data_IF_994969006611
#
_entry.id   IF_994969006611
#
_cell.length_a   1.000
_cell.length_b   1.000
_cell.length_c   1.000
_cell.angle_alpha   90.00
_cell.angle_beta   90.00
_cell.angle_gamma   90.00
#
_symmetry.space_group_name_H-M   'P 1'
#
loop_
_entity.id
_entity.type
_entity.pdbx_description
1 polymer ?
#
# COMPACT_ATOMS: atom_id res chain seq x y z
N UNK A 1 14.23 -8.77 -29.44
CA UNK A 1 14.68 -7.68 -29.14
C UNK A 1 14.82 -8.05 -27.48
N UNK A 2 15.94 -8.16 -26.78
CA UNK A 2 15.97 -8.37 -25.19
C UNK A 2 15.85 -6.91 -24.31
N UNK A 3 14.38 -6.63 -23.90
CA UNK A 3 14.58 -5.63 -22.60
C UNK A 3 15.33 -6.09 -22.07
N UNK A 4 16.55 -4.91 -21.80
CA UNK A 4 17.70 -5.11 -20.87
C UNK A 4 16.61 -4.97 -19.89
N UNK A 5 16.83 -6.03 -18.38
CA UNK A 5 16.40 -5.75 -17.34
C UNK A 5 17.66 -4.14 -16.93
N UNK A 6 17.13 -3.06 -16.57
CA UNK A 6 17.25 -2.42 -15.73
C UNK A 6 17.47 -3.22 -14.23
N UNK A 7 19.02 -3.29 -13.47
CA UNK A 7 18.89 -3.73 -12.42
C UNK A 7 18.07 -2.73 -11.40
N UNK A 8 17.20 -3.62 -10.77
CA UNK A 8 16.28 -3.25 -9.89
C UNK A 8 16.98 -2.43 -8.86
N UNK A 9 16.97 -0.79 -8.92
CA UNK A 9 17.36 -0.08 -7.97
C UNK A 9 16.99 0.16 -6.51
N UNK A 10 18.06 -0.55 -5.93
CA UNK A 10 17.92 -0.81 -4.71
C UNK A 10 16.90 0.44 -3.65
N UNK A 11 15.56 0.13 -3.21
CA UNK A 11 15.29 0.99 -2.79
C UNK A 11 15.22 1.61 -1.29
N UNK A 12 16.87 2.53 -1.32
CA UNK A 12 17.19 2.46 0.36
C UNK A 12 16.64 3.65 1.05
N UNK A 13 16.00 3.80 1.58
CA UNK A 13 15.47 5.17 2.80
C UNK A 13 16.33 4.97 3.53
N UNK A 14 16.40 6.21 4.73
CA UNK A 14 16.55 6.27 5.85
C UNK A 14 15.41 6.70 6.93
N UNK A 15 15.35 6.32 7.85
CA UNK A 15 14.53 7.00 8.79
C UNK A 15 15.32 7.71 10.46
N UNK A 16 15.49 8.39 10.29
CA UNK A 16 15.88 9.26 11.91
C UNK A 16 14.50 10.07 12.76
N UNK A 17 14.73 9.03 13.76
CA UNK A 17 13.58 9.68 14.76
C UNK A 17 14.33 9.56 16.00
N UNK A 18 14.06 10.38 17.09
CA UNK A 18 14.19 10.00 18.39
C UNK A 18 13.54 8.70 19.28
N UNK A 19 13.09 8.37 18.63
CA UNK A 19 12.08 7.20 19.30
C UNK A 19 12.31 5.93 18.12
N UNK A 20 12.72 5.01 19.02
CA UNK A 20 13.13 3.46 18.01
C UNK A 20 11.98 2.71 17.88
N UNK A 21 11.20 2.74 19.20
CA UNK A 21 9.90 2.10 18.25
C UNK A 21 9.21 3.09 17.01
N UNK A 22 9.16 4.37 16.87
CA UNK A 22 8.50 5.14 15.74
C UNK A 22 9.50 4.65 14.17
N UNK A 23 10.85 4.38 14.84
CA UNK A 23 11.61 4.13 13.58
C UNK A 23 11.53 2.79 13.35
N UNK A 24 11.90 1.58 14.15
CA UNK A 24 11.00 -0.10 13.63
C UNK A 24 9.73 0.16 12.88
N UNK A 25 8.60 0.77 13.40
CA UNK A 25 7.57 0.96 12.89
C UNK A 25 7.22 1.73 11.45
N UNK A 26 7.66 2.45 11.34
CA UNK A 26 8.25 3.15 9.81
C UNK A 26 8.87 2.43 8.96
N UNK A 27 10.30 1.59 9.41
CA UNK A 27 11.11 0.98 8.74
C UNK A 27 9.92 -0.09 8.07
N UNK A 28 9.42 -1.04 9.16
CA UNK A 28 8.53 -2.28 8.95
C UNK A 28 7.50 -1.99 7.80
N UNK A 29 6.98 -0.99 7.74
CA UNK A 29 5.60 -0.12 6.71
C UNK A 29 6.41 -0.12 5.39
N UNK A 30 7.70 0.46 5.46
CA UNK A 30 8.27 0.98 4.04
C UNK A 30 8.56 -0.78 3.58
N UNK A 31 9.14 -1.90 4.14
CA UNK A 31 9.77 -3.09 3.90
C UNK A 31 8.04 -3.76 3.23
N UNK A 32 6.99 -3.19 3.43
CA UNK A 32 5.52 -4.14 2.96
C UNK A 32 5.65 -3.64 1.66
N UNK A 33 6.04 -2.20 1.52
CA UNK A 33 5.90 -1.53 0.01
C UNK A 33 7.44 -1.78 -0.62
N UNK A 34 8.31 -2.64 -0.49
CA UNK A 34 9.68 -3.03 -0.75
C UNK A 34 10.78 -1.76 -0.96
N UNK A 35 10.76 -1.15 -0.04
CA UNK A 35 11.69 -0.17 0.42
C UNK A 35 12.33 -0.69 1.30
N UNK A 36 14.03 -0.41 1.41
CA UNK A 36 14.77 -0.91 2.46
C UNK A 36 15.15 -0.04 3.51
N UNK A 37 15.11 0.00 4.63
CA UNK A 37 15.77 1.40 5.49
C UNK A 37 16.82 0.67 5.90
N UNK A 38 17.75 1.66 5.21
CA UNK A 38 19.18 1.54 5.97
C UNK A 38 19.74 2.28 7.46
N UNK A 39 20.96 2.18 8.34
CA UNK A 39 21.08 2.55 8.98
C UNK A 39 22.04 3.93 8.60
N UNK A 40 23.09 4.06 8.19
CA UNK A 40 23.32 4.92 7.09
C UNK A 40 22.50 6.25 6.22
N UNK A 41 22.10 7.39 6.86
CA UNK A 41 21.23 7.77 5.90
C UNK A 41 22.06 8.33 4.81
N UNK A 42 23.63 8.50 4.45
CA UNK A 42 24.26 8.26 3.34
C UNK A 42 24.14 7.40 2.05
N UNK A 43 23.30 6.73 2.58
CA UNK A 43 23.66 5.36 1.17
C UNK A 43 21.81 5.60 0.84
N UNK A 44 21.10 6.10 1.74
CA UNK A 44 19.21 6.52 1.31
C UNK A 44 19.64 7.60 0.03
N UNK A 45 18.44 7.29 -0.73
CA UNK A 45 18.02 8.05 -1.82
C UNK A 45 17.39 9.34 -1.07
N UNK A 46 16.29 8.94 -0.30
CA UNK A 46 15.35 9.44 0.63
C UNK A 46 15.58 9.45 2.54
N UNK A 47 15.43 10.38 2.92
CA UNK A 47 15.94 10.04 4.53
C UNK A 47 14.76 11.40 5.18
N UNK A 48 14.02 10.22 5.87
CA UNK A 48 12.84 10.99 6.66
C UNK A 48 13.58 11.59 7.67
N UNK A 49 13.56 12.41 8.37
CA UNK A 49 14.07 13.35 9.56
C UNK A 49 13.05 14.02 10.37
N UNK A 50 13.04 13.47 11.57
CA UNK A 50 12.00 14.19 12.61
C UNK A 50 12.11 15.49 12.86
N UNK A 51 11.46 16.52 12.59
CA UNK A 51 11.88 18.11 12.98
C UNK A 51 12.89 18.06 14.95
N UNK A 52 14.17 18.88 14.50
CA UNK A 52 14.25 19.14 15.83
C UNK A 52 15.79 18.29 15.56
N UNK A 53 16.50 17.13 14.53
CA UNK A 53 17.31 16.70 14.87
C UNK A 53 17.92 17.78 13.98
N UNK A 54 19.29 17.22 14.25
CA UNK A 54 20.38 18.13 12.68
C UNK A 54 20.15 17.22 11.95
N UNK A 55 20.35 18.19 11.09
CA UNK A 55 20.44 17.74 9.59
C UNK A 55 22.02 17.28 8.86
N UNK A 56 22.61 15.78 8.97
CA UNK A 56 23.29 15.83 8.58
C UNK A 56 23.98 16.19 7.04
N UNK A 57 24.93 16.52 6.39
CA UNK A 57 25.57 17.22 5.09
C UNK A 57 25.02 15.89 4.50
N UNK A 58 24.21 15.63 3.24
CA UNK A 58 23.42 14.43 3.04
C UNK A 58 23.10 14.99 1.56
N UNK A 59 23.46 14.10 0.04
CA UNK A 59 23.28 14.27 -0.98
C UNK A 59 21.71 13.83 -1.02
N UNK A 60 21.34 13.24 -0.02
CA UNK A 60 20.06 12.65 -0.36
C UNK A 60 18.43 13.62 -0.37
N UNK A 61 18.01 13.13 -0.62
CA UNK A 61 16.25 13.85 -0.87
C UNK A 61 15.53 13.78 0.68
N UNK A 62 15.77 14.97 1.31
CA UNK A 62 15.46 15.77 2.32
C UNK A 62 14.12 15.54 3.07
N UNK A 63 12.99 14.82 3.67
CA UNK A 63 11.95 14.59 4.46
C UNK A 63 11.88 15.03 5.79
N UNK A 64 11.02 16.09 6.25
CA UNK A 64 10.92 16.44 7.39
C UNK A 64 9.78 16.16 8.01
N UNK A 65 9.48 14.97 9.37
CA UNK A 65 8.74 14.46 9.76
C UNK A 65 8.16 15.47 10.82
N UNK A 66 6.98 16.43 10.64
CA UNK A 66 6.69 17.70 12.02
C UNK A 66 5.56 17.39 12.27
N UNK A 67 5.14 18.31 13.41
CA UNK A 67 3.64 18.21 13.75
C UNK A 67 3.10 19.27 13.15
N UNK A 68 3.89 20.06 12.43
CA UNK A 68 3.06 21.44 11.09
C UNK A 68 3.55 21.19 9.99
N UNK A 69 3.35 21.56 9.09
CA UNK A 69 3.94 21.96 7.76
C UNK A 69 5.06 23.05 8.38
N UNK A 70 5.98 22.82 7.47
CA UNK A 70 7.15 23.73 7.46
C UNK A 70 7.32 24.94 6.61
N UNK A 71 7.95 25.88 6.80
CA UNK A 71 8.06 27.48 5.59
C UNK A 71 9.08 26.83 4.56
N UNK A 72 10.26 25.61 4.58
CA UNK A 72 11.05 25.62 3.77
C UNK A 72 11.23 23.64 3.62
N UNK A 73 11.38 23.56 2.47
CA UNK A 73 11.84 21.91 2.38
C UNK A 73 10.45 20.87 2.36
N UNK A 74 10.79 19.94 1.84
CA UNK A 74 9.54 18.98 1.83
C UNK A 74 9.45 18.89 3.46
N UNK A 75 8.02 18.24 3.60
CA UNK A 75 7.68 18.14 4.95
C UNK A 75 6.39 17.15 4.69
N UNK A 76 6.38 15.91 5.85
CA UNK A 76 5.16 15.03 5.64
C UNK A 76 4.82 15.65 7.47
N UNK A 77 3.28 15.99 7.42
CA UNK A 77 2.86 16.31 8.62
C UNK A 77 2.94 14.78 9.72
N UNK A 78 2.86 14.94 10.92
CA UNK A 78 2.09 14.00 11.69
C UNK A 78 1.03 14.42 12.49
N UNK A 79 0.10 13.22 13.23
CA UNK A 79 0.10 12.01 12.32
C UNK A 79 0.08 11.83 10.93
N UNK A 80 1.34 10.67 10.29
CA UNK A 80 1.74 10.36 8.69
C UNK A 80 0.41 9.99 8.40
N UNK A 81 0.18 10.44 7.31
CA UNK A 81 -0.96 9.96 6.02
C UNK A 81 -0.24 8.75 5.22
N UNK A 82 -0.15 7.51 5.33
CA UNK A 82 0.54 6.27 4.95
C UNK A 82 0.18 6.74 3.04
N UNK A 83 -0.27 7.00 2.77
CA UNK A 83 -0.91 7.22 1.22
C UNK A 83 0.17 8.14 0.93
N UNK A 84 -0.15 9.40 1.60
CA UNK A 84 0.69 10.58 0.92
C UNK A 84 2.52 10.20 1.47
N UNK A 85 2.93 9.08 2.36
CA UNK A 85 3.94 8.58 2.81
C UNK A 85 4.65 8.17 1.21
N UNK A 86 3.44 7.05 1.09
CA UNK A 86 3.75 6.53 -0.65
C UNK A 86 4.14 7.10 -1.56
N UNK A 87 2.63 7.93 -2.11
CA UNK A 87 3.05 8.46 -2.75
C UNK A 87 4.50 9.26 -3.11
N UNK A 88 4.79 9.93 -2.24
CA UNK A 88 5.95 10.67 -2.05
C UNK A 88 7.22 9.87 -2.57
N UNK A 89 7.44 8.47 -1.65
CA UNK A 89 8.28 7.82 -1.95
C UNK A 89 8.23 7.10 -3.91
N UNK A 90 6.81 6.50 -4.12
CA UNK A 90 7.17 6.47 -5.75
C UNK A 90 7.14 7.08 -6.38
N UNK A 91 7.07 8.72 -6.11
CA UNK A 91 6.98 9.55 -7.37
C UNK A 91 8.83 10.15 -6.88
N UNK A 92 9.92 10.19 -6.12
CA UNK A 92 11.14 9.69 -5.52
C UNK A 92 11.36 8.74 -6.31
N UNK A 93 11.42 7.29 -7.10
CA UNK A 93 11.89 6.06 -7.03
C UNK A 93 11.89 5.74 -8.69
N UNK A 94 10.57 6.01 -8.84
CA UNK A 94 9.43 5.47 -10.17
C UNK A 94 9.46 7.21 -10.55
N UNK A 95 9.73 6.65 -12.66
CA UNK A 95 9.38 7.35 -13.69
C UNK A 95 7.65 7.51 -13.88
N UNK A 96 7.35 6.29 -13.32
CA UNK A 96 5.72 5.87 -13.66
C UNK A 96 5.50 5.90 -11.90
N UNK A 97 4.77 6.45 -11.00
CA UNK A 97 4.67 6.47 -10.07
C UNK A 97 3.22 5.90 -9.88
N UNK A 98 3.08 4.76 -8.76
CA UNK A 98 1.55 4.46 -8.50
C UNK A 98 1.36 5.29 -7.49
N UNK A 99 -0.37 5.70 -7.81
CA UNK A 99 -0.59 6.51 -6.47
C UNK A 99 -1.29 5.74 -5.55
N UNK A 100 -1.48 4.30 -5.82
CA UNK A 100 -2.18 3.57 -4.36
C UNK A 100 -1.70 2.22 -4.09
N UNK A 101 -1.35 3.19 -2.75
CA UNK A 101 -0.98 1.29 -1.91
C UNK A 101 -1.37 -0.25 -2.46
N UNK A 102 -0.78 -0.84 -2.47
CA UNK A 102 -1.10 -2.23 -2.96
C UNK A 102 -0.85 -3.30 -1.65
N UNK A 103 -1.40 -3.54 -1.18
CA UNK A 103 -1.09 -5.09 -0.27
C UNK A 103 -1.52 -6.17 -0.83
N UNK A 104 -0.85 -6.95 -0.76
CA UNK A 104 -0.78 -8.54 -0.87
C UNK A 104 -1.66 -9.06 0.15
N UNK A 105 -2.23 -9.89 -0.19
CA UNK A 105 -3.39 -10.47 0.72
C UNK A 105 -3.64 -12.21 0.04
N UNK A 106 -4.36 -13.18 0.97
CA UNK A 106 -4.58 -14.27 0.47
C UNK A 106 -6.14 -13.94 1.09
N UNK A 107 -7.27 -13.46 0.47
CA UNK A 107 -8.30 -13.69 0.95
C UNK A 107 -9.42 -14.18 0.07
N UNK A 108 -10.64 -15.16 0.52
CA UNK A 108 -11.94 -15.45 -0.50
C UNK A 108 -12.27 -14.42 -1.14
N UNK A 109 -12.96 -13.97 -2.17
CA UNK A 109 -13.75 -13.31 -2.62
C UNK A 109 -15.00 -13.87 -3.50
N UNK A 110 -16.32 -13.90 -3.13
CA UNK A 110 -16.64 -14.00 -4.63
C UNK A 110 -17.07 -13.11 -5.80
N UNK A 111 -16.64 -14.01 -6.96
CA UNK A 111 -16.98 -13.59 -8.52
C UNK A 111 -18.03 -14.01 -9.23
N UNK A 112 -19.04 -12.84 -9.16
CA UNK A 112 -20.13 -12.91 -10.12
C UNK A 112 -20.08 -12.52 -11.89
N UNK A 113 -20.01 -14.01 -12.60
CA UNK A 113 -20.48 -13.37 -13.84
C UNK A 113 -21.23 -14.13 -14.49
N UNK A 114 -22.15 -13.51 -15.15
CA UNK A 114 -23.45 -13.35 -16.30
C UNK A 114 -24.38 -14.64 -15.26
N UNK A 115 -24.44 -13.88 -14.25
CA UNK A 115 -25.39 -14.19 -13.09
C UNK A 115 -24.92 -15.37 -12.20
N UNK A 116 -23.73 -16.31 -12.43
CA UNK A 116 -23.37 -17.04 -11.88
C UNK A 116 -21.92 -16.77 -10.83
N UNK A 117 -22.42 -16.92 -9.53
CA UNK A 117 -21.18 -16.93 -8.41
C UNK A 117 -20.24 -17.44 -7.85
N UNK A 118 -19.12 -17.24 -8.19
CA UNK A 118 -17.78 -18.60 -8.19
C UNK A 118 -16.88 -18.05 -6.68
N UNK A 119 -16.91 -18.65 -6.04
CA UNK A 119 -15.44 -18.59 -5.03
C UNK A 119 -14.27 -18.17 -5.56
N UNK A 120 -13.43 -17.36 -5.27
CA UNK A 120 -12.02 -16.86 -5.89
C UNK A 120 -11.33 -16.53 -4.81
N UNK A 121 -9.66 -16.31 -4.90
CA UNK A 121 -8.73 -15.81 -4.12
C UNK A 121 -8.32 -14.55 -4.89
N UNK A 122 -8.68 -13.71 -3.82
CA UNK A 122 -7.86 -12.09 -4.33
C UNK A 122 -6.49 -12.21 -3.50
N UNK A 123 -5.56 -11.78 -4.43
CA UNK A 123 -4.13 -12.20 -4.09
C UNK A 123 -3.56 -10.75 -4.02
N UNK A 124 -4.23 -9.79 -4.40
CA UNK A 124 -3.49 -8.24 -3.70
C UNK A 124 -4.97 -7.03 -3.81
N UNK A 125 -4.89 -6.07 -3.62
CA UNK A 125 -5.94 -5.18 -3.25
C UNK A 125 -5.21 -3.68 -2.93
N UNK A 126 -5.70 -2.53 -3.63
CA UNK A 126 -5.37 -1.12 -3.67
C UNK A 126 -7.24 -1.08 -3.58
N UNK A 127 -7.29 0.99 -3.25
CA UNK A 127 -8.48 0.97 -2.92
C UNK A 127 -8.99 1.35 -4.27
N UNK A 128 -8.35 1.00 -5.61
CA UNK A 128 -9.06 1.08 -6.79
C UNK A 128 -9.15 0.28 -7.56
N UNK A 129 -9.22 -1.37 -6.92
CA UNK A 129 -8.91 -2.28 -7.46
C UNK A 129 -8.13 -3.88 -7.27
N UNK A 130 -7.37 -5.02 -7.54
CA UNK A 130 -7.13 -6.31 -6.81
C UNK A 130 -6.76 -6.76 -7.66
N UNK A 131 -6.31 -8.00 -7.76
CA UNK A 131 -5.85 -9.35 -8.45
C UNK A 131 -6.22 -10.44 -8.45
N UNK A 132 -7.19 -11.34 -8.88
CA UNK A 132 -7.66 -12.09 -8.12
C UNK A 132 -7.35 -13.68 -9.05
N UNK A 133 -7.44 -14.71 -8.76
CA UNK A 133 -7.19 -15.77 -9.04
C UNK A 133 -8.20 -16.28 -9.74
N UNK A 134 -8.33 -16.67 -10.76
CA UNK A 134 -9.69 -16.96 -11.42
C UNK A 134 -9.55 -18.28 -12.17
N UNK A 135 -10.64 -19.16 -13.22
CA UNK A 135 -10.16 -20.27 -13.33
C UNK A 135 -10.04 -20.02 -15.16
N UNK A 136 -10.11 -19.26 -15.73
CA UNK A 136 -10.11 -18.84 -17.01
C UNK A 136 -9.29 -17.71 -16.72
N UNK A 137 -9.02 -17.41 -18.55
CA UNK A 137 -8.43 -15.82 -18.45
C UNK A 137 -9.96 -14.79 -19.03
N UNK A 138 -9.97 -14.17 -18.38
CA UNK A 138 -10.96 -13.44 -18.81
C UNK A 138 -10.70 -11.86 -20.26
N UNK A 139 -11.56 -11.28 -20.75
CA UNK A 139 -11.22 -10.51 -21.75
C UNK A 139 -11.38 -9.27 -21.24
N UNK A 140 -10.58 -8.16 -21.02
CA UNK A 140 -10.08 -7.07 -20.99
C UNK A 140 -11.74 -5.96 -21.53
N UNK A 141 -12.46 -5.65 -20.02
CA UNK A 141 -13.32 -4.72 -20.39
C UNK A 141 -14.47 -5.30 -19.47
N UNK A 142 -14.72 -6.45 -19.41
CA UNK A 142 -15.52 -7.56 -18.88
C UNK A 142 -15.55 -7.05 -17.58
N UNK A 143 -17.40 -6.59 -17.34
CA UNK A 143 -18.04 -6.44 -15.83
C UNK A 143 -18.29 -7.36 -15.22
N UNK A 144 -17.82 -7.31 -14.04
CA UNK A 144 -18.60 -8.42 -12.64
C UNK A 144 -18.30 -7.69 -11.74
N UNK A 145 -19.14 -8.89 -11.01
CA UNK A 145 -19.45 -8.19 -9.22
C UNK A 145 -18.66 -8.86 -8.52
N UNK A 146 -18.03 -8.16 -7.62
CA UNK A 146 -17.27 -8.89 -6.45
C UNK A 146 -17.96 -8.59 -5.03
N UNK A 147 -18.03 -9.48 -4.63
CA UNK A 147 -18.39 -9.74 -2.97
C UNK A 147 -16.90 -9.89 -1.83
N UNK A 148 -16.79 -9.10 -1.07
CA UNK A 148 -15.72 -9.16 -0.27
C UNK A 148 -15.71 -9.13 1.00
N UNK A 149 -15.17 -9.77 2.25
CA UNK A 149 -15.47 -9.67 3.40
C UNK A 149 -14.12 -8.29 3.65
N UNK A 150 -14.77 -7.42 4.45
CA UNK A 150 -13.70 -6.24 4.74
C UNK A 150 -14.06 -5.58 6.14
N UNK A 151 -13.30 -6.07 7.45
CA UNK A 151 -13.54 -5.78 8.89
C UNK A 151 -14.47 -6.46 8.93
N UNK A 152 -15.05 -7.74 8.99
CA UNK A 152 -16.09 -8.52 9.26
C UNK A 152 -17.23 -7.96 8.69
N UNK A 153 -17.97 -6.98 7.67
CA UNK A 153 -18.75 -6.92 6.69
C UNK A 153 -18.48 -6.97 5.17
N UNK A 154 -19.56 -7.55 4.84
CA UNK A 154 -19.70 -7.90 3.56
C UNK A 154 -19.76 -6.35 2.40
N UNK A 155 -18.51 -6.38 1.45
CA UNK A 155 -18.51 -5.08 0.58
C UNK A 155 -19.32 -5.88 -0.63
N UNK A 156 -20.12 -5.28 -1.80
CA UNK A 156 -20.16 -5.39 -2.65
C UNK A 156 -20.12 -4.69 -3.45
N UNK A 157 -19.28 -4.52 -4.61
CA UNK A 157 -19.13 -3.09 -5.97
C UNK A 157 -18.59 -3.95 -7.47
N UNK A 158 -18.86 -3.14 -8.31
CA UNK A 158 -19.09 -3.62 -9.84
C UNK A 158 -17.09 -3.33 -9.89
N UNK A 159 -16.67 -4.15 -10.74
CA UNK A 159 -15.55 -3.97 -11.24
C UNK A 159 -15.46 -4.85 -12.47
N UNK A 160 -14.41 -3.94 -13.44
CA UNK A 160 -13.83 -4.07 -14.48
C UNK A 160 -12.22 -4.97 -14.81
N UNK A 161 -12.25 -5.85 -15.43
CA UNK A 161 -11.05 -6.42 -15.97
C UNK A 161 -10.27 -5.58 -16.65
N UNK A 162 -9.22 -5.45 -16.07
CA UNK A 162 -8.25 -4.95 -17.07
C UNK A 162 -6.89 -5.48 -17.73
N UNK A 163 -6.52 -6.67 -17.22
CA UNK A 163 -6.24 -7.78 -17.57
C UNK A 163 -6.09 -8.96 -17.38
N UNK A 164 -5.46 -10.18 -17.56
CA UNK A 164 -5.70 -11.04 -17.65
C UNK A 164 -4.35 -11.58 -17.80
N UNK A 165 -3.45 -12.19 -16.92
CA UNK A 165 -2.04 -12.98 -16.82
C UNK A 165 -2.67 -14.78 -16.90
N UNK A 166 -2.24 -15.05 -18.18
CA UNK A 166 -2.27 -16.42 -18.42
C UNK A 166 -1.88 -17.04 -17.32
N UNK A 167 -2.18 -18.40 -17.15
CA UNK A 167 -1.24 -19.56 -15.94
C UNK A 167 -0.25 -19.94 -16.57
N UNK A 168 0.71 -20.19 -15.79
CA UNK A 168 2.56 -20.84 -16.15
C UNK A 168 3.26 -19.76 -16.42
N UNK A 169 2.52 -18.28 -16.24
CA UNK A 169 3.73 -17.44 -16.55
C UNK A 169 4.24 -17.29 -14.87
N UNK A 170 5.44 -16.69 -15.16
CA UNK A 170 6.18 -16.28 -13.87
C UNK A 170 5.58 -15.97 -12.82
N UNK A 171 4.11 -15.05 -12.59
CA UNK A 171 3.97 -14.29 -11.81
C UNK A 171 2.78 -15.65 -11.31
N UNK A 172 2.26 -16.30 -11.94
CA UNK A 172 1.04 -17.26 -12.12
C UNK A 172 1.66 -18.80 -11.75
N UNK A 173 1.33 -19.18 -10.95
CA UNK A 173 1.54 -20.58 -10.45
C UNK A 173 0.55 -21.84 -11.44
N UNK A 174 -0.74 -22.02 -10.94
CA UNK A 174 -1.78 -22.96 -11.51
C UNK A 174 -3.06 -22.39 -12.37
N UNK A 175 -3.06 -21.33 -12.11
CA UNK A 175 -4.41 -20.61 -12.64
C UNK A 175 -4.16 -19.17 -12.51
N UNK A 176 -5.00 -18.27 -13.92
CA UNK A 176 -4.80 -17.13 -14.99
C UNK A 176 -4.70 -16.24 -13.58
N UNK A 177 -4.33 -15.29 -13.60
CA UNK A 177 -4.69 -14.03 -12.66
C UNK A 177 -5.33 -12.87 -13.26
N UNK A 178 -5.95 -12.29 -12.80
CA UNK A 178 -7.07 -11.04 -13.44
C UNK A 178 -6.95 -9.57 -12.32
N UNK A 179 -6.65 -9.04 -13.26
CA UNK A 179 -6.36 -7.78 -12.60
C UNK A 179 -7.71 -6.79 -13.09
N UNK A 180 -7.97 -6.65 -11.46
CA UNK A 180 -10.00 -5.64 -11.84
C UNK A 180 -9.62 -4.24 -11.19
N UNK A 181 -10.39 -3.16 -11.74
CA UNK A 181 -10.89 -1.89 -11.19
C UNK A 181 -11.70 -2.19 -11.20
N UNK A 182 -12.18 -1.64 -9.23
CA UNK A 182 -13.54 -1.04 -8.83
C UNK A 182 -14.07 -0.31 -9.60
N UNK A 183 -15.43 -0.59 -9.55
CA UNK A 183 -15.92 0.63 -10.06
C UNK A 183 -17.41 1.21 -9.18
N UNK A 184 -17.13 1.76 -7.90
CA UNK A 184 -18.06 1.82 -6.74
C UNK A 184 -18.37 2.94 -7.26
N UNK A 185 -19.99 2.69 -6.87
CA UNK A 185 -21.25 4.07 -6.93
C UNK A 185 -20.74 5.44 -6.02
N UNK A 186 -19.97 5.06 -5.00
CA UNK A 186 -20.20 5.63 -4.15
C UNK A 186 -18.14 6.03 -3.49
N UNK A 187 -17.85 7.29 -3.78
CA UNK A 187 -16.35 7.46 -3.48
C UNK A 187 -15.97 6.99 -2.05
N UNK A 188 -17.22 6.96 -0.68
CA UNK A 188 -16.70 6.53 0.07
C UNK A 188 -16.18 5.13 0.35
N UNK A 189 -16.83 4.32 -0.50
CA UNK A 189 -16.27 2.94 -1.04
C UNK A 189 -14.62 3.11 -0.96
N UNK A 190 -14.22 4.05 -1.92
CA UNK A 190 -12.88 3.95 -2.51
C UNK A 190 -12.07 5.00 -0.47
N UNK A 191 -12.38 5.80 0.04
CA UNK A 191 -11.91 5.94 1.10
C UNK A 191 -12.40 4.75 2.25
N UNK A 192 -12.87 4.11 2.40
CA UNK A 192 -13.08 2.99 3.32
C UNK A 192 -12.00 1.78 2.94
N UNK A 193 -11.86 1.36 1.79
CA UNK A 193 -10.74 0.45 1.16
C UNK A 193 -9.35 1.19 1.22
N UNK A 194 -8.81 2.22 1.35
CA UNK A 194 -7.83 3.06 1.56
C UNK A 194 -7.70 3.18 2.66
N UNK A 195 -8.48 3.23 3.94
CA UNK A 195 -8.86 3.23 5.31
C UNK A 195 -8.14 1.68 5.76
N UNK A 196 -9.04 0.67 5.02
CA UNK A 196 -9.07 -0.77 5.46
C UNK A 196 -7.39 -1.16 5.01
N UNK A 197 -6.77 -0.50 4.27
CA UNK A 197 -5.22 -1.21 3.41
C UNK A 197 -4.27 -0.35 4.38
N UNK A 198 -4.71 0.94 4.78
CA UNK A 198 -3.83 1.50 5.88
C UNK A 198 -3.79 0.98 7.26
N UNK A 199 -4.84 0.39 7.56
CA UNK A 199 -4.76 -0.53 9.16
C UNK A 199 -4.27 -1.56 9.01
N UNK A 200 -4.19 -2.43 7.51
CA UNK A 200 -3.64 -3.46 7.22
C UNK A 200 -2.39 -3.35 7.53
N UNK A 201 -1.58 -2.27 6.61
CA UNK A 201 0.15 -1.85 6.57
C UNK A 201 0.13 -2.29 7.98
N UNK A 202 -0.25 -1.22 8.90
CA UNK A 202 -0.21 -0.42 10.67
C UNK A 202 -0.11 -2.04 11.09
N UNK A 203 -0.96 -2.81 11.23
CA UNK A 203 -1.51 -4.24 11.83
C UNK A 203 -0.13 -5.35 11.48
N UNK A 204 0.09 -5.31 10.11
CA UNK A 204 1.27 -6.30 10.09
C UNK A 204 2.29 -5.77 10.33
N UNK A 205 2.68 -4.56 10.26
CA UNK A 205 4.10 -3.81 11.29
C UNK A 205 3.96 -4.02 12.49
N UNK A 206 3.31 -3.67 13.07
CA UNK A 206 3.09 -3.79 14.95
C UNK A 206 3.17 -5.18 14.88
N UNK A 207 3.04 -6.24 14.54
CA UNK A 207 2.77 -7.77 14.74
C UNK A 207 3.99 -8.54 14.16
N UNK A 208 4.76 -7.41 13.42
CA UNK A 208 5.98 -7.83 13.06
C UNK A 208 6.79 -7.44 14.23
N UNK A 209 7.16 -6.25 14.43
CA UNK A 209 7.62 -6.05 15.27
C UNK A 209 7.39 -6.18 17.23
N UNK A 210 6.37 -6.37 16.84
CA UNK A 210 5.56 -6.76 18.86
C UNK A 210 5.42 -5.41 19.11
N UNK A 211 4.82 -4.61 18.18
CA UNK A 211 4.45 -3.23 19.12
C UNK A 211 2.79 -3.51 19.27
N UNK A 212 2.48 -3.47 20.44
CA UNK A 212 0.94 -3.55 20.67
C UNK A 212 -0.11 -2.45 19.57
N UNK A 213 -0.90 -2.78 19.64
CA UNK A 213 -1.90 -1.47 18.77
C UNK A 213 -2.43 -0.74 19.54
N UNK A 214 -2.35 -0.56 20.70
CA UNK A 214 -2.32 0.80 21.84
C UNK A 214 -1.68 1.40 22.20
N UNK A 215 -0.41 1.18 21.79
CA UNK A 215 1.00 1.69 21.98
C UNK A 215 0.81 3.08 21.50
N UNK A 216 1.82 4.25 22.20
CA UNK A 216 1.64 5.38 22.02
C UNK A 216 2.63 5.62 20.57
N UNK A 217 3.70 5.11 19.75
CA UNK A 217 4.11 5.08 18.94
C UNK A 217 2.77 5.31 17.66
N UNK A 218 2.06 4.76 17.70
CA UNK A 218 1.07 4.82 17.01
C UNK A 218 -0.28 6.21 16.36
N UNK A 219 0.50 7.17 17.55
CA UNK A 219 -0.44 8.59 17.28
C UNK A 219 0.71 9.00 16.00
N UNK A 220 1.97 8.74 15.55
CA UNK A 220 2.51 9.25 14.68
C UNK A 220 1.88 8.94 13.53
N UNK A 221 1.08 7.82 13.34
CA UNK A 221 0.29 7.08 12.25
C UNK A 221 -1.16 7.89 11.85
N UNK A 222 -1.80 8.35 11.00
CA UNK A 222 -2.91 8.76 10.99
C UNK A 222 -3.77 6.93 10.80
N UNK A 223 -3.92 6.77 11.78
CA UNK A 223 -4.56 4.81 11.95
C UNK A 223 -5.55 5.17 12.47
N UNK A 224 -6.52 4.42 11.78
CA UNK A 224 -8.48 4.56 12.32
C UNK A 224 -8.50 3.23 11.83
N UNK A 225 -8.94 2.76 13.71
CA UNK A 225 -9.59 1.43 14.01
C UNK A 225 -10.82 0.46 12.95
N UNK A 226 -11.85 1.70 12.70
CA UNK A 226 -12.64 1.02 11.84
C UNK A 226 -12.77 2.11 10.61
N UNK A 227 -12.39 0.62 9.50
CA UNK A 227 -12.29 1.89 8.53
C UNK A 227 -14.00 1.75 7.99
N UNK A 228 -14.56 1.35 8.17
CA UNK A 228 -16.53 1.64 7.94
C UNK A 228 -16.75 2.84 8.35
N UNK A 229 -16.05 3.46 9.23
CA UNK A 229 -16.28 4.81 9.99
C UNK A 229 -16.83 6.01 9.26
N UNK A 230 -16.08 5.74 7.81
CA UNK A 230 -16.58 6.49 6.32
C UNK A 230 -17.81 6.51 5.23
N UNK A 231 -18.20 5.35 5.79
CA UNK A 231 -19.83 4.95 5.43
C UNK A 231 -20.89 5.38 6.00
N UNK A 232 -20.88 5.63 7.42
CA UNK A 232 -21.82 6.12 7.80
C UNK A 232 -22.09 7.56 7.93
#
# INVERSE_FOLDING_TARGET
MLLGGKESEIKQVAVMTRNQQIKQLLSSILAEWRFFSVEDPAEARVVFIEHGLDLPDLAAEVVWLAPQPLSAGRCLTTPLSLSRLYTLLETEYFPTPRRHIRLAIETQVNVCLDSAWQECQMVSIAERGGRIVYQEELQRGTVLQLEMQIAGKSLQLPAEVLYSIPAGDLSCRSLPQVGVLFRPTDDRVINMLRRFIEKACVESACAREGIPLDDPCLRWVDFIDDPWREMT
#
